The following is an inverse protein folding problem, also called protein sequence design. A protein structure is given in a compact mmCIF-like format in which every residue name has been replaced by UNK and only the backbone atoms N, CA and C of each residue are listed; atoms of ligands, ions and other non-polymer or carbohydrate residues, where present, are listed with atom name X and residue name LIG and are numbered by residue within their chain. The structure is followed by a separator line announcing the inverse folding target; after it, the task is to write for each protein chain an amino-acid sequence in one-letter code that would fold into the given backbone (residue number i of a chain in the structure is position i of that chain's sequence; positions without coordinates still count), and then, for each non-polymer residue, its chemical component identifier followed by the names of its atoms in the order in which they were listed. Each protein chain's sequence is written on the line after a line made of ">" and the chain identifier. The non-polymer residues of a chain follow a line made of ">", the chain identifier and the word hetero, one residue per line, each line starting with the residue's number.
data_IF_501432983559
#
_entry.id   IF_501432983559
#
_cell.length_a   1.000
_cell.length_b   1.000
_cell.length_c   1.000
_cell.angle_alpha   90.00
_cell.angle_beta   90.00
_cell.angle_gamma   90.00
#
_symmetry.space_group_name_H-M   'P 1'
#
loop_
_entity.id
_entity.type
_entity.pdbx_description
1 polymer ?
#
# COMPACT_ATOMS: atom_id res chain seq x y z
N UNK A 1 2.14 61.36 -21.29
CA UNK A 1 1.44 60.21 -21.06
C UNK A 1 2.02 59.37 -19.68
N UNK A 2 1.45 59.04 -18.79
CA UNK A 2 2.03 58.74 -18.07
C UNK A 2 2.26 57.31 -17.35
N UNK A 3 3.47 57.33 -16.91
CA UNK A 3 4.65 56.59 -17.05
C UNK A 3 3.81 55.41 -15.71
N UNK A 4 3.50 56.05 -14.82
CA UNK A 4 2.56 55.35 -13.64
C UNK A 4 1.23 54.39 -14.07
N UNK A 5 0.95 54.36 -15.10
CA UNK A 5 -0.50 53.38 -15.30
C UNK A 5 -0.30 52.43 -16.24
N UNK A 6 1.02 52.11 -16.34
CA UNK A 6 2.05 50.59 -16.99
C UNK A 6 2.19 49.62 -16.13
N UNK A 7 2.33 50.47 -14.60
CA UNK A 7 3.20 49.38 -13.75
C UNK A 7 1.99 48.74 -13.04
N UNK A 8 0.76 49.47 -12.95
CA UNK A 8 -0.38 49.15 -12.16
C UNK A 8 -0.94 48.08 -12.91
N UNK A 9 -1.11 47.86 -14.10
CA UNK A 9 -1.55 46.88 -15.36
C UNK A 9 -0.50 45.62 -14.92
N UNK A 10 0.63 45.93 -14.87
CA UNK A 10 1.95 44.38 -15.36
C UNK A 10 1.27 43.97 -13.69
N UNK A 11 1.45 45.13 -12.34
CA UNK A 11 1.46 44.89 -11.34
C UNK A 11 -0.12 43.39 -10.89
N UNK A 12 -1.01 44.28 -11.10
CA UNK A 12 -2.26 43.67 -11.10
C UNK A 12 -2.32 42.13 -12.00
N UNK A 13 -2.29 42.29 -13.34
CA UNK A 13 -2.13 41.00 -13.86
C UNK A 13 -1.12 39.79 -12.90
N UNK A 14 0.08 40.12 -12.69
CA UNK A 14 1.06 39.48 -11.83
C UNK A 14 0.14 38.85 -10.54
N UNK A 15 -0.55 39.34 -10.03
CA UNK A 15 -1.18 39.13 -8.62
C UNK A 15 -2.29 38.19 -9.19
N UNK A 16 -2.88 38.70 -10.05
CA UNK A 16 -4.07 37.60 -10.62
C UNK A 16 -3.53 36.00 -11.23
N UNK A 17 -1.96 36.17 -11.68
CA UNK A 17 -1.37 35.38 -12.27
C UNK A 17 -1.10 34.37 -11.09
N UNK A 18 -0.41 34.77 -9.79
CA UNK A 18 -0.13 34.07 -8.46
C UNK A 18 -1.17 33.73 -8.02
N UNK A 19 -2.49 33.91 -8.18
CA UNK A 19 -3.99 33.68 -7.37
C UNK A 19 -4.44 32.38 -8.59
N UNK A 20 -4.19 32.40 -9.46
CA UNK A 20 -4.53 31.30 -10.41
C UNK A 20 -3.90 30.11 -10.19
N UNK A 21 -2.33 30.58 -9.95
CA UNK A 21 -1.95 29.53 -9.91
C UNK A 21 -2.31 28.51 -8.72
N UNK A 22 -1.74 29.67 -7.42
CA UNK A 22 -2.64 28.90 -6.04
C UNK A 22 -3.84 27.84 -5.89
N UNK A 23 -4.65 28.32 -6.74
CA UNK A 23 -5.91 27.56 -6.70
C UNK A 23 -6.00 26.96 -7.33
N UNK A 24 -5.53 26.43 -8.47
CA UNK A 24 -4.88 24.99 -9.20
C UNK A 24 -4.18 24.09 -8.99
N UNK A 25 -3.10 24.45 -8.43
CA UNK A 25 -2.17 23.92 -7.13
C UNK A 25 -3.24 23.32 -5.74
N UNK A 26 -4.38 23.99 -5.31
CA UNK A 26 -5.06 23.58 -3.78
C UNK A 26 -6.26 22.99 -4.68
N UNK A 27 -6.22 22.74 -5.76
CA UNK A 27 -7.49 21.86 -6.58
C UNK A 27 -6.77 20.14 -6.83
N UNK A 28 -5.42 20.41 -6.75
CA UNK A 28 -4.74 19.31 -7.30
C UNK A 28 -4.80 18.31 -6.03
N UNK A 29 -4.19 18.98 -5.19
CA UNK A 29 -4.23 18.69 -3.58
C UNK A 29 -5.40 18.05 -3.13
N UNK A 30 -6.86 18.58 -3.48
CA UNK A 30 -7.47 18.15 -2.88
C UNK A 30 -8.03 16.88 -3.33
N UNK A 31 -8.14 17.15 -4.95
CA UNK A 31 -8.28 15.42 -5.61
C UNK A 31 -7.28 14.45 -5.34
N UNK A 32 -5.85 14.80 -5.48
CA UNK A 32 -4.80 13.38 -4.37
C UNK A 32 -5.41 12.80 -3.16
N UNK A 33 -5.62 13.81 -2.41
CA UNK A 33 -6.43 13.59 -1.04
C UNK A 33 -7.41 12.68 -1.08
N UNK A 34 -8.64 12.75 -2.26
CA UNK A 34 -9.31 12.74 -2.44
C UNK A 34 -8.99 10.98 -2.80
N UNK A 35 -8.54 10.45 -4.02
CA UNK A 35 -7.92 9.58 -4.31
C UNK A 35 -7.31 8.83 -3.72
N UNK A 36 -6.90 9.73 -2.85
CA UNK A 36 -5.53 8.61 -1.56
C UNK A 36 -6.71 7.74 -0.50
N UNK A 37 -7.52 8.89 -0.01
CA UNK A 37 -8.60 8.47 1.25
C UNK A 37 -9.54 7.22 0.32
N UNK A 38 -10.06 7.09 -0.92
CA UNK A 38 -10.99 6.52 -1.59
C UNK A 38 -9.93 5.16 -1.80
N UNK A 39 -8.08 5.05 -2.00
CA UNK A 39 -7.77 4.05 -2.06
C UNK A 39 -7.25 4.14 -0.47
N UNK A 40 -7.10 4.19 0.87
CA UNK A 40 -6.86 3.83 1.77
C UNK A 40 -8.44 3.11 2.09
N UNK A 41 -9.43 2.99 2.15
CA UNK A 41 -10.49 2.40 2.11
C UNK A 41 -10.34 1.17 1.23
N UNK A 42 -9.89 0.83 0.15
CA UNK A 42 -10.12 -0.36 -0.64
C UNK A 42 -8.85 -1.34 -0.16
N UNK A 43 -7.97 -0.54 0.09
CA UNK A 43 -6.66 -1.18 0.79
C UNK A 43 -6.79 -1.67 2.37
N UNK A 44 -7.65 -0.86 2.91
CA UNK A 44 -8.09 -1.49 4.23
C UNK A 44 -8.65 -2.87 3.94
N UNK A 45 -10.10 -2.05 3.48
CA UNK A 45 -10.69 -4.13 3.20
C UNK A 45 -10.21 -4.94 2.69
N UNK A 46 -8.93 -5.38 1.65
CA UNK A 46 -8.38 -5.76 1.04
C UNK A 46 -7.76 -6.67 2.39
N UNK A 47 -6.93 -5.82 3.14
CA UNK A 47 -6.05 -5.94 4.06
C UNK A 47 -6.94 -6.98 5.23
N UNK A 48 -8.11 -6.52 5.62
CA UNK A 48 -8.69 -7.61 6.23
C UNK A 48 -9.47 -8.50 5.56
N UNK A 49 -9.79 -8.65 4.37
CA UNK A 49 -9.94 -9.88 3.64
C UNK A 49 -8.67 -11.02 3.48
N UNK A 50 -7.42 -10.31 3.66
CA UNK A 50 -5.93 -11.28 3.53
C UNK A 50 -5.72 -11.24 4.54
N UNK A 51 -6.33 -10.98 5.62
CA UNK A 51 -6.24 -11.38 7.25
C UNK A 51 -6.91 -12.57 7.92
N UNK A 52 -8.43 -12.25 7.24
CA UNK A 52 -9.34 -12.89 7.25
C UNK A 52 -9.36 -14.29 6.33
N UNK A 53 -8.28 -14.47 5.53
CA UNK A 53 -8.23 -16.10 4.57
C UNK A 53 -7.12 -16.87 5.23
N UNK A 54 -6.58 -15.88 6.48
CA UNK A 54 -5.56 -16.82 7.25
C UNK A 54 -6.41 -16.99 8.84
N UNK A 55 -6.81 -16.36 8.79
CA UNK A 55 -7.66 -16.92 10.50
C UNK A 55 -8.41 -17.91 10.61
N UNK A 56 -9.16 -18.00 9.32
CA UNK A 56 -10.32 -19.20 8.64
C UNK A 56 -9.90 -20.57 9.49
N UNK A 57 -8.44 -20.72 8.94
CA UNK A 57 -8.24 -22.02 8.97
C UNK A 57 -7.32 -22.38 10.10
N UNK A 58 -7.65 -23.21 11.30
CA UNK A 58 -7.50 -23.62 12.57
C UNK A 58 -5.98 -24.15 12.55
N UNK A 59 -5.79 -24.66 11.89
CA UNK A 59 -4.18 -25.33 11.65
C UNK A 59 -3.19 -24.14 11.63
N UNK A 60 -3.73 -22.92 10.37
CA UNK A 60 -2.58 -21.97 10.53
C UNK A 60 -2.57 -21.49 11.92
N UNK A 61 -3.62 -21.19 12.88
CA UNK A 61 -3.01 -20.83 13.88
C UNK A 61 -1.81 -22.01 14.86
N UNK A 62 -2.34 -23.02 14.49
CA UNK A 62 -1.43 -24.20 15.15
C UNK A 62 -0.01 -23.96 14.49
N UNK A 63 0.31 -24.01 12.93
CA UNK A 63 1.29 -23.67 12.25
C UNK A 63 2.23 -22.06 12.43
N UNK A 64 1.59 -20.79 12.63
CA UNK A 64 1.73 -19.61 13.05
C UNK A 64 3.04 -19.99 14.47
N UNK A 65 2.44 -20.57 15.08
CA UNK A 65 2.74 -20.81 17.03
C UNK A 65 4.06 -21.52 16.73
N UNK A 66 4.02 -22.27 15.38
CA UNK A 66 5.57 -23.34 15.52
C UNK A 66 6.09 -23.19 14.94
N UNK A 67 6.08 -21.78 14.04
CA UNK A 67 7.28 -20.57 13.17
C UNK A 67 7.70 -19.50 14.51
N UNK A 68 7.29 -19.27 14.87
CA UNK A 68 7.61 -17.92 15.97
C UNK A 68 6.42 -17.11 15.76
N UNK A 69 6.11 -16.64 17.26
CA UNK A 69 5.18 -15.72 17.10
C UNK A 69 4.90 -14.42 16.49
N UNK A 70 4.44 -14.57 14.87
CA UNK A 70 3.91 -13.65 13.82
C UNK A 70 4.78 -12.93 13.27
N UNK A 71 5.97 -14.02 12.78
CA UNK A 71 7.33 -13.33 11.98
C UNK A 71 7.42 -14.94 11.90
N UNK A 72 7.44 -15.43 10.13
CA UNK A 72 8.16 -16.36 9.77
C UNK A 72 9.87 -15.63 9.96
N UNK A 73 11.31 -16.94 10.23
CA UNK A 73 12.12 -16.76 10.21
C UNK A 73 13.04 -15.49 9.36
N UNK A 74 12.15 -15.27 8.59
CA UNK A 74 12.38 -14.49 7.26
C UNK A 74 11.95 -12.92 7.60
N UNK A 75 10.96 -12.88 8.60
CA UNK A 75 10.61 -11.08 8.99
C UNK A 75 9.30 -11.05 8.09
N UNK A 76 8.51 -11.67 7.47
CA UNK A 76 7.62 -11.55 7.05
C UNK A 76 5.99 -11.39 7.87
N UNK A 77 5.65 -10.62 8.38
CA UNK A 77 4.43 -10.49 8.75
C UNK A 77 3.33 -11.18 8.73
N UNK A 78 2.96 -12.03 9.09
CA UNK A 78 1.79 -12.74 8.63
C UNK A 78 0.29 -12.48 9.71
N UNK A 79 -0.85 -12.83 9.10
CA UNK A 79 -2.04 -12.78 9.49
C UNK A 79 -2.33 -11.48 10.66
N UNK A 80 -2.96 -10.84 11.17
CA UNK A 80 -2.98 -9.84 12.72
C UNK A 80 -1.48 -8.79 12.37
N UNK A 81 -0.27 -9.52 12.05
CA UNK A 81 0.83 -9.05 12.26
C UNK A 81 1.26 -7.68 10.86
N UNK A 82 0.35 -8.56 9.88
CA UNK A 82 0.15 -7.87 8.43
C UNK A 82 -0.46 -6.70 7.84
N UNK A 83 -1.55 -7.02 9.12
CA UNK A 83 -3.05 -6.48 8.97
C UNK A 83 -2.35 -4.80 9.16
N UNK A 84 -1.88 -4.99 10.70
CA UNK A 84 -0.92 -3.65 11.50
C UNK A 84 0.19 -3.47 10.82
N UNK A 85 0.85 -3.69 10.15
CA UNK A 85 2.21 -3.30 9.60
C UNK A 85 1.33 -2.30 8.04
N UNK A 86 0.70 -2.89 7.30
CA UNK A 86 -0.12 -2.06 6.51
C UNK A 86 -1.10 -1.26 6.62
N UNK A 87 -2.03 -1.52 8.01
CA UNK A 87 -2.84 -0.56 8.05
C UNK A 87 -1.86 0.96 8.98
N UNK A 88 -0.42 0.91 9.31
CA UNK A 88 0.43 1.67 9.67
C UNK A 88 0.48 2.77 8.79
N UNK A 89 1.55 1.69 7.31
CA UNK A 89 1.75 2.24 6.24
C UNK A 89 0.57 3.31 5.27
N UNK A 90 -0.76 2.61 5.45
CA UNK A 90 -1.58 3.45 5.29
C UNK A 90 -2.00 5.18 6.22
N UNK A 91 -1.89 4.57 7.52
CA UNK A 91 -2.20 5.96 8.57
C UNK A 91 -1.01 6.87 8.33
N UNK A 92 -0.22 6.17 8.25
CA UNK A 92 1.00 7.20 7.89
C UNK A 92 1.12 8.10 6.42
N UNK A 93 0.68 7.34 5.69
CA UNK A 93 0.03 7.59 4.20
C UNK A 93 -1.09 8.96 4.41
N UNK A 94 -2.12 8.85 5.14
CA UNK A 94 -2.89 9.45 5.40
C UNK A 94 -2.73 11.03 6.41
N UNK A 95 -1.63 10.25 7.19
CA UNK A 95 -1.30 11.60 8.19
C UNK A 95 -0.96 12.58 8.03
N UNK A 96 0.46 12.10 6.50
CA UNK A 96 0.74 12.53 5.77
C UNK A 96 0.92 13.97 5.21
N UNK A 97 -0.54 13.50 4.57
CA UNK A 97 -1.36 14.08 3.41
C UNK A 97 -2.31 15.26 4.20
N UNK A 98 -2.57 14.95 5.59
CA UNK A 98 -3.31 15.91 6.27
C UNK A 98 -2.76 16.91 7.19
N UNK A 99 -1.74 16.90 6.93
CA UNK A 99 -0.15 18.22 7.36
C UNK A 99 -0.24 18.67 6.16
N UNK A 100 -0.37 18.31 5.00
CA UNK A 100 0.63 19.10 3.62
C UNK A 100 -0.28 19.38 2.67
N UNK A 101 -1.85 19.68 3.22
CA UNK A 101 -2.65 20.08 2.16
C UNK A 101 -2.71 21.43 1.12
N UNK A 102 -1.77 22.16 1.17
CA UNK A 102 -1.52 23.45 0.90
C UNK A 102 0.04 23.41 0.41
N UNK A 103 1.03 22.29 0.57
CA UNK A 103 2.22 22.24 -0.05
C UNK A 103 2.08 21.72 -1.70
N UNK A 104 2.66 22.28 -2.36
CA UNK A 104 2.96 22.37 -4.10
C UNK A 104 3.50 21.26 -4.31
N UNK A 105 4.36 20.18 -3.33
CA UNK A 105 5.19 18.90 -3.75
C UNK A 105 4.24 17.65 -3.11
N UNK A 106 3.29 18.59 -2.38
CA UNK A 106 1.73 17.12 -1.98
C UNK A 106 2.01 15.97 -3.06
N UNK A 107 1.65 16.37 -4.22
CA UNK A 107 1.35 15.46 -4.92
C UNK A 107 2.56 14.34 -5.19
N UNK A 108 3.79 14.59 -5.18
CA UNK A 108 4.93 13.72 -5.64
C UNK A 108 5.09 13.16 -4.61
N UNK A 109 5.14 13.78 -3.51
CA UNK A 109 5.04 12.90 -2.05
C UNK A 109 3.85 11.82 -1.59
N UNK A 110 2.63 12.28 -2.30
CA UNK A 110 1.90 10.94 -2.23
C UNK A 110 2.36 10.19 -3.11
N UNK A 111 2.41 10.18 -4.41
CA UNK A 111 3.41 9.03 -5.31
C UNK A 111 3.95 8.33 -5.03
N UNK A 112 5.25 9.20 -4.09
CA UNK A 112 6.50 8.12 -3.86
C UNK A 112 5.88 7.39 -2.18
N UNK A 113 5.05 7.88 -0.98
CA UNK A 113 4.69 7.25 -0.59
C UNK A 113 3.58 5.86 -0.83
N UNK A 114 2.99 5.94 -1.95
CA UNK A 114 2.29 5.15 -2.48
C UNK A 114 3.26 3.90 -3.62
N UNK A 115 4.12 4.34 -3.93
CA UNK A 115 5.04 3.54 -4.65
C UNK A 115 5.64 3.03 -3.73
N UNK A 116 6.31 3.32 -2.34
CA UNK A 116 6.42 2.88 -1.34
C UNK A 116 5.81 1.49 -1.11
N UNK A 117 4.60 1.94 -0.78
CA UNK A 117 3.74 1.13 -0.61
C UNK A 117 3.21 -0.20 -1.10
N UNK A 118 3.59 0.06 -2.43
CA UNK A 118 3.33 -1.08 -3.96
C UNK A 118 4.85 -1.73 -3.84
N UNK A 119 5.62 -1.28 -3.50
CA UNK A 119 7.19 -1.77 -2.92
C UNK A 119 7.24 -2.98 -2.20
N UNK A 120 6.75 -2.41 -0.85
CA UNK A 120 6.60 -3.41 0.29
C UNK A 120 5.65 -4.57 0.02
N UNK A 121 5.04 -4.01 -0.93
CA UNK A 121 3.70 -5.10 -1.03
C UNK A 121 4.63 -6.13 -1.94
N UNK A 122 4.72 -5.53 -3.31
CA UNK A 122 5.77 -6.47 -4.14
C UNK A 122 7.47 -7.98 -3.48
N UNK A 123 7.73 -6.79 -2.74
CA UNK A 123 8.43 -7.57 -1.49
C UNK A 123 7.97 -9.35 -0.74
N UNK A 124 6.93 -8.40 -0.14
CA UNK A 124 6.21 -9.55 0.87
C UNK A 124 5.59 -11.04 -0.35
N UNK A 125 4.85 -10.18 -1.58
CA UNK A 125 4.42 -11.56 -2.42
C UNK A 125 5.40 -12.53 -2.45
N UNK A 126 6.64 -11.89 -3.21
CA UNK A 126 7.61 -12.59 -3.75
C UNK A 126 8.63 -13.70 -2.32
N UNK A 127 8.32 -13.34 -1.53
CA UNK A 127 8.62 -14.05 -0.21
C UNK A 127 7.52 -15.04 -0.04
N UNK A 128 6.20 -14.89 0.07
CA UNK A 128 5.51 -16.10 0.37
C UNK A 128 5.45 -16.71 -0.72
N UNK A 129 5.17 -16.28 -2.16
CA UNK A 129 5.73 -17.16 -3.39
C UNK A 129 6.71 -18.16 -3.22
N UNK A 130 7.99 -17.67 -2.85
CA UNK A 130 9.49 -18.35 -2.98
C UNK A 130 9.24 -19.34 -1.97
N UNK A 131 8.42 -19.32 -0.60
CA UNK A 131 7.89 -20.38 0.60
C UNK A 131 6.94 -21.03 0.13
N UNK A 132 5.96 -20.88 -0.48
CA UNK A 132 5.33 -21.78 -1.07
C UNK A 132 5.35 -22.76 -1.86
N UNK A 133 6.64 -22.57 -3.16
CA UNK A 133 7.03 -22.72 -3.68
C UNK A 133 8.19 -24.13 -3.31
N UNK A 134 8.85 -23.54 -2.22
CA UNK A 134 9.47 -24.14 -1.17
C UNK A 134 8.98 -25.39 -0.38
N UNK A 135 7.79 -25.42 -0.05
CA UNK A 135 6.59 -26.34 0.25
C UNK A 135 6.15 -27.42 -0.43
N UNK A 136 5.68 -26.53 -2.12
CA UNK A 136 5.35 -27.72 -2.87
C UNK A 136 6.36 -28.49 -3.34
N UNK A 137 7.17 -28.32 -3.97
CA UNK A 137 8.77 -29.09 -4.61
C UNK A 137 9.77 -29.59 -3.53
N UNK A 138 8.89 -30.12 -2.07
CA UNK A 138 9.55 -30.75 -1.48
C UNK A 138 11.21 -30.47 -0.58
N UNK A 139 11.63 -29.48 -0.84
CA UNK A 139 12.97 -28.99 -0.74
C UNK A 139 13.04 -29.13 1.04
N UNK A 140 12.04 -29.31 1.80
CA UNK A 140 11.89 -29.23 2.78
C UNK A 140 10.99 -29.96 3.46
N UNK A 141 10.63 -31.37 2.95
CA UNK A 141 9.91 -32.06 3.53
C UNK A 141 9.86 -33.02 4.86
N UNK A 142 11.05 -32.84 5.42
CA UNK A 142 11.40 -33.44 6.61
C UNK A 142 11.33 -32.20 7.62
N UNK A 143 11.16 -31.19 7.43
CA UNK A 143 11.45 -29.95 8.83
C UNK A 143 9.90 -29.59 8.70
N UNK A 144 8.76 -29.78 8.06
CA UNK A 144 7.48 -29.31 8.04
C UNK A 144 6.72 -30.58 8.37
N UNK A 145 7.66 -32.26 8.20
CA UNK A 145 6.89 -32.97 8.67
C UNK A 145 7.06 -33.16 10.71
N UNK A 146 8.17 -32.87 11.33
CA UNK A 146 9.05 -32.70 12.11
C UNK A 146 7.93 -31.68 13.42
N UNK A 147 8.16 -30.53 12.19
CA UNK A 147 7.37 -29.75 13.04
C UNK A 147 6.35 -29.95 13.56
N UNK A 148 5.44 -30.37 12.81
CA UNK A 148 3.47 -30.89 12.72
C UNK A 148 3.10 -32.10 13.22
N UNK A 149 3.93 -32.95 13.62
CA UNK A 149 3.64 -34.01 14.74
C UNK A 149 2.48 -34.99 14.40
N UNK A 150 2.23 -34.79 12.90
CA UNK A 150 1.41 -35.99 12.21
C UNK A 150 -0.19 -35.03 11.81
N UNK A 151 0.00 -34.00 11.44
CA UNK A 151 -1.57 -32.97 11.08
C UNK A 151 -0.84 -31.77 10.84
N UNK A 152 -0.92 -30.63 9.38
CA UNK A 152 -1.35 -30.88 8.36
C UNK A 152 -0.75 -31.89 7.10
N UNK A 153 -0.84 -31.56 5.88
CA UNK A 153 0.04 -32.10 4.68
C UNK A 153 0.77 -30.38 4.51
N UNK A 154 1.97 -30.61 4.05
CA UNK A 154 2.57 -29.39 3.32
C UNK A 154 1.92 -28.88 2.11
N UNK A 155 0.93 -29.51 1.90
CA UNK A 155 0.05 -28.92 0.75
C UNK A 155 -0.90 -27.82 1.12
N UNK A 156 -1.49 -28.14 2.39
CA UNK A 156 -2.43 -27.14 3.21
C UNK A 156 -2.16 -25.84 3.27
N UNK A 157 -0.49 -26.25 3.74
CA UNK A 157 0.44 -24.54 4.13
C UNK A 157 0.19 -23.91 2.71
N UNK A 158 1.13 -25.10 2.20
CA UNK A 158 0.85 -24.19 0.12
C UNK A 158 -0.09 -23.56 0.21
N UNK A 159 -1.90 -24.02 0.15
CA UNK A 159 -2.87 -23.64 -0.25
C UNK A 159 -3.10 -22.34 0.07
N UNK A 160 -2.99 -22.08 2.08
CA UNK A 160 -3.40 -21.26 2.69
C UNK A 160 -2.17 -19.72 1.95
N UNK A 161 -0.83 -20.32 1.77
CA UNK A 161 -0.20 -19.11 0.99
C UNK A 161 -0.56 -18.71 -0.39
N UNK A 162 -0.84 -19.97 -1.26
CA UNK A 162 -1.89 -19.59 -2.75
C UNK A 162 -3.13 -18.52 -2.24
N UNK A 163 -3.99 -18.96 -1.76
CA UNK A 163 -4.86 -18.09 -1.19
C UNK A 163 -4.92 -17.01 -1.10
N UNK A 164 -3.70 -16.80 0.05
CA UNK A 164 -3.46 -15.36 0.56
C UNK A 164 -3.06 -14.67 -0.60
N UNK A 165 -2.02 -15.17 -1.30
CA UNK A 165 -1.20 -14.82 -2.33
C UNK A 165 -2.05 -14.44 -3.25
N UNK A 166 -3.29 -14.84 -3.60
CA UNK A 166 -4.78 -14.30 -4.49
C UNK A 166 -5.53 -13.64 -4.32
N UNK A 167 -5.89 -13.39 -2.89
CA UNK A 167 -6.57 -11.94 -2.16
C UNK A 167 -5.53 -10.81 -2.40
N UNK A 168 -4.00 -11.21 -2.04
CA UNK A 168 -3.19 -9.86 -1.88
C UNK A 168 -2.96 -9.32 -3.90
N UNK A 169 -3.46 -10.26 -4.59
CA UNK A 169 -3.39 -9.91 -6.19
C UNK A 169 -4.27 -8.65 -6.07
N UNK A 170 -5.14 -8.30 -5.25
CA UNK A 170 -5.94 -7.21 -5.45
C UNK A 170 -5.12 -5.84 -4.94
N UNK A 171 -4.65 -6.22 -4.01
CA UNK A 171 -3.66 -4.60 -4.01
C UNK A 171 -2.79 -4.20 -4.64
N UNK A 172 -2.23 -5.25 -5.51
CA UNK A 172 -1.22 -5.02 -6.87
C UNK A 172 -2.27 -4.10 -7.31
N UNK A 173 -3.29 -4.06 -7.92
CA UNK A 173 -3.98 -3.34 -8.71
C UNK A 173 -4.65 -1.99 -8.10
N UNK A 174 -4.96 -1.94 -6.67
CA UNK A 174 -5.44 -0.72 -6.32
C UNK A 174 -3.97 0.12 -6.31
N UNK A 175 -2.94 -0.17 -5.74
CA UNK A 175 -1.55 0.74 -5.80
C UNK A 175 -1.07 1.26 -7.06
N UNK A 176 -1.36 0.43 -8.05
CA UNK A 176 -1.32 0.73 -9.37
C UNK A 176 -2.23 1.77 -9.61
N UNK A 177 -3.10 1.41 -9.86
CA UNK A 177 -4.41 2.62 -10.12
C UNK A 177 -4.44 3.99 -9.59
N UNK A 178 -3.79 4.19 -8.15
CA UNK A 178 -3.59 5.02 -7.27
C UNK A 178 -3.00 6.00 -8.01
N UNK A 179 -1.10 5.15 -8.28
CA UNK A 179 -0.08 5.91 -8.94
C UNK A 179 -0.47 6.16 -9.85
N UNK A 180 -1.06 5.72 -10.92
CA UNK A 180 -1.69 6.38 -12.31
C UNK A 180 -2.44 7.47 -11.87
N UNK A 181 -3.54 7.23 -11.37
CA UNK A 181 -4.11 8.59 -10.97
C UNK A 181 -4.03 9.78 -10.32
N UNK A 182 -2.81 9.83 -9.47
CA UNK A 182 -2.15 10.66 -8.74
C UNK A 182 -1.00 11.17 -9.84
N UNK A 183 -0.27 10.95 -10.85
CA UNK A 183 0.25 10.96 -11.77
C UNK A 183 -0.55 11.77 -12.87
N UNK A 184 -1.34 11.40 -13.20
CA UNK A 184 -2.64 12.46 -14.28
C UNK A 184 -2.89 13.63 -13.46
N UNK A 185 -3.29 13.58 -12.28
CA UNK A 185 -3.83 14.72 -11.43
C UNK A 185 -2.28 16.00 -11.60
N UNK A 186 -1.21 15.18 -11.00
CA UNK A 186 0.44 16.09 -11.58
C UNK A 186 0.33 16.64 -13.15
N UNK A 187 -0.17 15.95 -13.82
CA UNK A 187 0.02 16.47 -15.11
C UNK A 187 -0.56 16.96 -15.97
N UNK A 188 -2.52 16.80 -15.22
CA UNK A 188 -3.29 18.02 -15.59
C UNK A 188 -3.01 19.37 -16.22
N UNK A 189 -3.36 20.23 -17.04
CA UNK A 189 -3.30 21.54 -17.37
C UNK A 189 -3.71 22.82 -15.89
#
# INVERSE_FOLDING_TARGET
>A
MRLGTCFAISLTGLIMLLMACGRAEARRARQVDALVKAMSTELYAASEEAAGAFSRRPDFEALRKSFGDDRFDTGIPLGPAFQTTLATMIRDLEAQLRKEPRDAEFPKKAVRKVRQIHQWWGFVRQQLQGRRDQLVNGRQEGEAQRLLGGRPRNMDVAEVLSETIQVMNGFEAITQRCIRGIEEIITQP
#
